data_IF_533802062681
#
_entry.id   IF_533802062681
#
_cell.length_a   1.000
_cell.length_b   1.000
_cell.length_c   1.000
_cell.angle_alpha   90.00
_cell.angle_beta   90.00
_cell.angle_gamma   90.00
#
_symmetry.space_group_name_H-M   'P 1'
#
loop_
_entity.id
_entity.type
_entity.pdbx_description
1 polymer ?
#
# COMPACT_ATOMS: atom_id res chain seq x y z
N UNK A 1 0.32 -4.94 -16.56
CA UNK A 1 0.99 -4.31 -15.84
C UNK A 1 0.85 -3.85 -14.48
N UNK A 2 2.47 -4.52 -13.46
CA UNK A 2 2.24 -3.96 -11.86
C UNK A 2 1.91 -2.76 -11.43
N UNK A 3 1.05 -2.37 -11.04
CA UNK A 3 1.25 -0.94 -10.47
C UNK A 3 1.98 -0.56 -9.19
N UNK A 4 3.05 0.31 -9.80
CA UNK A 4 4.31 0.88 -9.11
C UNK A 4 3.85 1.46 -7.52
N UNK A 5 3.64 1.24 -6.91
CA UNK A 5 3.31 1.51 -5.51
C UNK A 5 4.24 3.10 -5.54
N UNK A 6 3.82 4.18 -5.24
CA UNK A 6 4.55 5.19 -4.94
C UNK A 6 4.78 5.50 -3.53
N UNK A 7 5.40 6.06 -3.08
CA UNK A 7 5.75 6.35 -1.38
C UNK A 7 4.96 7.65 -1.31
N UNK A 8 4.41 8.07 -0.55
CA UNK A 8 3.54 9.35 -0.27
C UNK A 8 4.18 10.28 0.23
N UNK A 9 5.38 10.41 1.28
CA UNK A 9 6.42 11.19 1.16
C UNK A 9 7.08 11.82 0.42
N UNK A 10 8.24 11.05 -0.06
CA UNK A 10 9.20 11.23 -1.55
C UNK A 10 9.06 10.96 -2.45
N UNK A 11 7.71 10.62 -3.08
CA UNK A 11 7.74 10.30 -4.81
C UNK A 11 8.67 9.11 -5.01
N UNK A 12 9.63 8.21 -4.01
CA UNK A 12 9.95 7.50 -4.46
C UNK A 12 9.45 6.07 -5.17
N UNK A 13 9.34 5.96 -6.35
CA UNK A 13 8.63 4.19 -6.81
C UNK A 13 10.41 3.17 -7.21
N UNK A 14 9.67 2.50 -6.43
CA UNK A 14 10.81 1.21 -6.23
C UNK A 14 9.95 0.07 -5.00
N UNK A 15 10.83 -0.74 -4.66
CA UNK A 15 10.82 -2.01 -3.48
C UNK A 15 10.56 -0.82 -1.87
N UNK A 16 9.63 -1.36 -1.64
CA UNK A 16 9.58 -1.16 -0.13
C UNK A 16 9.29 -1.99 1.33
N UNK A 17 9.89 -1.69 2.00
CA UNK A 17 9.73 -3.13 3.05
C UNK A 17 8.86 -3.36 3.55
N UNK A 18 7.98 -4.36 3.51
CA UNK A 18 7.20 -4.88 4.38
C UNK A 18 7.23 -5.01 5.95
N UNK A 19 6.33 -4.29 6.58
CA UNK A 19 6.41 -4.39 7.83
C UNK A 19 5.19 -5.28 8.81
N UNK A 20 4.26 -5.19 7.71
CA UNK A 20 3.28 -6.03 8.19
C UNK A 20 1.90 -6.26 7.37
N UNK A 21 1.18 -7.56 7.89
CA UNK A 21 -0.15 -7.58 6.51
C UNK A 21 -0.95 -7.97 7.42
N UNK A 22 -2.32 -7.54 7.22
CA UNK A 22 -3.60 -7.85 7.62
C UNK A 22 -4.72 -7.42 7.11
N UNK A 23 -5.66 -8.28 7.71
CA UNK A 23 -7.01 -7.81 6.51
C UNK A 23 -8.00 -6.88 7.20
N UNK A 24 -8.72 -5.88 6.24
CA UNK A 24 -9.71 -5.35 6.78
C UNK A 24 -10.49 -4.94 5.66
N UNK A 25 -11.96 -5.54 6.20
CA UNK A 25 -13.11 -5.89 5.27
C UNK A 25 -12.57 -7.36 4.29
N UNK A 26 -13.10 -6.60 3.00
CA UNK A 26 -12.34 -7.33 1.73
C UNK A 26 -11.27 -6.63 1.48
N UNK A 27 -10.55 -5.12 2.05
CA UNK A 27 -9.14 -5.56 1.68
C UNK A 27 -8.05 -6.27 2.60
N UNK A 28 -6.78 -6.25 1.79
CA UNK A 28 -5.88 -6.44 2.20
C UNK A 28 -4.56 -5.28 2.10
N UNK A 29 -4.30 -4.86 3.82
CA UNK A 29 -3.71 -4.42 4.44
C UNK A 29 -2.04 -4.78 3.60
N UNK A 30 -1.57 -3.61 3.69
CA UNK A 30 0.12 -3.60 3.57
C UNK A 30 0.44 -2.59 4.27
N UNK A 31 1.39 -2.65 5.30
CA UNK A 31 2.41 -1.93 6.27
C UNK A 31 3.80 -1.47 4.86
N UNK A 32 3.90 -0.62 4.63
CA UNK A 32 5.41 -0.48 4.20
C UNK A 32 5.67 0.69 4.30
N UNK A 33 7.51 0.82 4.47
CA UNK A 33 8.52 1.47 4.89
C UNK A 33 8.94 1.74 3.85
N UNK A 34 9.26 3.13 3.33
CA UNK A 34 10.03 3.92 2.07
C UNK A 34 11.37 3.11 2.29
N UNK A 35 12.43 2.46 1.33
CA UNK A 35 14.16 2.29 2.08
C UNK A 35 14.44 3.76 1.83
N UNK A 36 13.85 4.65 0.97
CA UNK A 36 14.53 5.77 0.85
C UNK A 36 14.64 7.10 1.92
N UNK A 37 13.34 7.21 2.37
CA UNK A 37 13.02 8.42 3.35
C UNK A 37 12.69 7.43 4.69
N UNK A 38 12.35 6.40 4.84
CA UNK A 38 12.10 5.38 6.11
C UNK A 38 10.70 6.29 6.46
N UNK A 39 9.83 6.86 5.51
CA UNK A 39 8.57 6.98 6.06
C UNK A 39 7.58 5.51 5.77
N UNK A 40 6.92 5.66 6.94
CA UNK A 40 5.45 4.22 7.12
C UNK A 40 4.44 4.77 6.68
N UNK A 41 3.80 3.50 5.79
CA UNK A 41 2.58 3.70 4.98
C UNK A 41 1.97 2.63 5.15
N UNK A 42 -0.09 3.12 4.89
CA UNK A 42 -0.51 1.25 4.62
C UNK A 42 -1.17 1.77 3.06
N UNK A 43 -0.73 0.61 2.50
CA UNK A 43 -0.97 0.17 0.97
C UNK A 43 -2.60 -0.71 1.27
N UNK A 44 -3.75 -0.10 0.80
CA UNK A 44 -4.89 -1.19 0.62
C UNK A 44 -5.31 -1.64 -0.97
N UNK A 45 -5.39 -2.79 -0.92
CA UNK A 45 -5.95 -3.22 -1.98
C UNK A 45 -7.04 -4.72 -2.10
N UNK A 46 -8.10 -4.22 -2.58
CA UNK A 46 -8.87 -5.89 -2.46
C UNK A 46 -9.86 -5.38 -3.39
N UNK A 47 -11.03 -6.13 -3.63
CA UNK A 47 -11.93 -6.23 -4.36
C UNK A 47 -13.38 -6.94 -3.47
N UNK A 48 -14.10 -5.35 -3.79
CA UNK A 48 -15.41 -5.37 -3.36
C UNK A 48 -16.32 -6.66 -3.38
N UNK A 49 -17.29 -7.04 -2.46
CA UNK A 49 -17.98 -7.80 -2.63
C UNK A 49 -18.85 -7.72 -3.83
N UNK A 50 -19.06 -6.70 -4.67
CA UNK A 50 -20.09 -6.07 -6.19
C UNK A 50 -18.74 -6.14 -7.04
N UNK A 51 -17.66 -6.99 -6.99
CA UNK A 51 -16.82 -7.15 -8.14
C UNK A 51 -15.76 -6.20 -7.99
N UNK A 52 -15.91 -4.30 -7.95
CA UNK A 52 -14.73 -3.44 -8.21
C UNK A 52 -14.26 -3.66 -7.34
N UNK A 53 -12.45 -3.65 -8.35
CA UNK A 53 -11.49 -3.53 -7.52
C UNK A 53 -11.06 -1.86 -7.18
N UNK A 54 -10.78 -1.87 -6.06
CA UNK A 54 -10.30 -0.99 -5.05
C UNK A 54 -8.79 -0.86 -4.40
N UNK A 55 -7.95 0.39 -4.89
CA UNK A 55 -6.26 0.15 -4.50
C UNK A 55 -6.17 1.68 -4.13
N UNK A 56 -5.87 2.06 -2.71
CA UNK A 56 -5.19 3.53 -2.41
C UNK A 56 -4.03 3.15 -1.57
N UNK A 57 -3.52 4.54 -1.12
CA UNK A 57 -2.40 4.57 0.12
C UNK A 57 -2.58 5.95 1.02
N UNK A 58 -2.71 5.17 2.46
CA UNK A 58 -2.98 6.26 3.71
C UNK A 58 -1.83 6.47 4.04
N UNK A 59 -1.46 7.54 4.39
CA UNK A 59 -0.33 8.38 4.93
C UNK A 59 -0.63 7.90 6.20
N UNK A 60 0.48 7.58 7.54
CA UNK A 60 0.63 7.55 9.07
C UNK A 60 0.68 9.12 9.34
#
# INVERSE_FOLDING_TARGET
MKRVVKCPYCNYEGEFRLLKTWKFRFYEVKRLECLKCRGVFNYYYGISPKGKKSEFIIKR
#
